data_IF_554495690287
#
_entry.id   IF_554495690287
#
_cell.length_a   1.000
_cell.length_b   1.000
_cell.length_c   1.000
_cell.angle_alpha   90.00
_cell.angle_beta   90.00
_cell.angle_gamma   90.00
#
_symmetry.space_group_name_H-M   'P 1'
#
loop_
_entity.id
_entity.type
_entity.pdbx_description
1 polymer ?
#
# COMPACT_ATOMS: atom_id res chain seq x y z
N UNK A 1 -4.14 -22.62 16.14
CA UNK A 1 -3.30 -24.17 17.67
C UNK A 1 -2.67 -25.08 17.28
N UNK A 2 -2.81 -25.65 16.08
CA UNK A 2 -2.01 -26.79 15.45
C UNK A 2 -1.13 -26.13 14.81
N UNK A 3 -1.02 -25.05 14.08
CA UNK A 3 -0.12 -24.09 12.95
C UNK A 3 1.08 -23.93 14.34
N UNK A 4 0.62 -23.26 14.98
CA UNK A 4 1.46 -22.57 16.25
C UNK A 4 2.35 -23.54 16.98
N UNK A 5 1.85 -24.60 17.09
CA UNK A 5 2.36 -25.95 17.67
C UNK A 5 3.59 -26.72 16.67
N UNK A 6 2.70 -26.58 15.13
CA UNK A 6 3.88 -27.23 14.60
C UNK A 6 4.75 -26.14 14.10
N UNK A 7 4.86 -25.10 14.53
CA UNK A 7 5.75 -23.83 14.07
C UNK A 7 6.97 -24.08 14.98
N UNK A 8 6.12 -24.05 16.39
CA UNK A 8 7.11 -23.94 17.33
C UNK A 8 7.89 -25.90 17.11
N UNK A 9 7.29 -26.28 17.23
CA UNK A 9 8.30 -28.05 17.21
C UNK A 9 9.60 -27.61 16.06
N UNK A 10 9.13 -27.07 15.01
CA UNK A 10 9.92 -26.63 13.91
C UNK A 10 11.35 -26.00 14.26
N UNK A 11 11.02 -24.93 14.99
CA UNK A 11 11.70 -23.92 15.64
C UNK A 11 12.77 -24.78 16.27
N UNK A 12 12.01 -25.41 17.23
CA UNK A 12 13.33 -26.52 18.17
C UNK A 12 14.29 -27.37 17.56
N UNK A 13 13.57 -27.97 16.26
CA UNK A 13 14.03 -28.94 15.40
C UNK A 13 15.83 -28.37 14.69
N UNK A 14 15.10 -26.80 14.07
CA UNK A 14 16.11 -25.95 13.75
C UNK A 14 17.26 -25.50 14.82
N UNK A 15 16.76 -25.18 16.11
CA UNK A 15 17.65 -25.12 17.64
C UNK A 15 18.81 -25.83 17.44
N UNK A 16 18.30 -27.45 17.06
CA UNK A 16 18.96 -28.12 18.22
C UNK A 16 19.75 -28.56 16.83
N UNK A 17 19.49 -28.33 15.47
CA UNK A 17 20.17 -28.72 14.39
C UNK A 17 20.82 -27.78 13.99
N UNK A 18 21.53 -26.51 14.48
CA UNK A 18 21.69 -25.36 13.63
C UNK A 18 23.08 -24.62 14.61
N UNK A 19 24.19 -24.21 14.31
CA UNK A 19 25.01 -23.25 15.40
C UNK A 19 24.48 -21.31 15.00
N UNK A 20 23.02 -21.54 15.11
CA UNK A 20 22.06 -20.34 15.28
C UNK A 20 22.27 -19.76 16.35
N UNK A 21 22.92 -18.01 16.16
CA UNK A 21 23.62 -17.10 17.72
C UNK A 21 22.30 -16.28 17.75
N UNK A 22 21.79 -16.24 18.84
CA UNK A 22 20.82 -15.45 19.21
C UNK A 22 21.60 -13.90 19.44
N UNK A 23 20.59 -12.90 19.30
CA UNK A 23 19.33 -12.46 18.81
C UNK A 23 19.20 -12.88 17.34
N UNK A 24 18.15 -14.00 16.70
CA UNK A 24 17.48 -14.05 15.49
C UNK A 24 16.48 -14.31 15.08
N UNK A 25 16.12 -13.43 14.16
CA UNK A 25 14.56 -13.94 13.28
C UNK A 25 14.96 -15.06 12.47
N UNK A 26 13.49 -15.73 12.51
CA UNK A 26 12.94 -16.71 11.67
C UNK A 26 11.78 -16.50 11.13
N UNK A 27 11.76 -16.84 10.00
CA UNK A 27 10.65 -17.05 9.35
C UNK A 27 9.82 -18.30 8.92
N UNK A 28 8.81 -18.81 8.62
CA UNK A 28 8.25 -20.01 7.83
C UNK A 28 8.31 -19.08 6.49
N UNK A 29 9.12 -19.73 5.46
CA UNK A 29 9.10 -19.59 3.83
C UNK A 29 7.77 -20.11 3.48
N UNK A 30 7.47 -21.03 3.76
CA UNK A 30 6.39 -22.13 3.38
C UNK A 30 4.93 -21.56 3.90
N UNK A 31 4.66 -20.97 4.70
CA UNK A 31 3.37 -20.30 5.12
C UNK A 31 3.65 -19.21 4.63
N UNK A 32 4.42 -18.42 4.36
CA UNK A 32 4.36 -17.23 3.32
C UNK A 32 3.71 -17.49 1.79
N UNK A 33 4.28 -18.58 1.40
CA UNK A 33 4.00 -19.14 -0.31
C UNK A 33 2.35 -19.67 0.28
N UNK A 34 2.23 -20.72 0.66
CA UNK A 34 0.34 -20.72 1.13
C UNK A 34 -0.18 -19.52 1.12
N UNK A 35 -0.27 -18.43 1.48
CA UNK A 35 -0.91 -17.30 2.28
C UNK A 35 -0.63 -16.38 0.69
N UNK A 36 0.19 -16.36 0.12
CA UNK A 36 0.45 -15.55 -1.25
C UNK A 36 -0.13 -16.34 -2.57
N UNK A 37 -0.24 -17.81 -2.22
CA UNK A 37 -1.05 -18.79 -3.21
C UNK A 37 -2.40 -18.53 -3.18
N UNK A 38 -3.16 -17.79 -1.96
CA UNK A 38 -4.52 -17.46 -1.20
C UNK A 38 -4.96 -15.90 -2.27
N UNK A 39 -3.94 -15.35 -2.39
CA UNK A 39 -3.85 -14.27 -2.81
C UNK A 39 -4.04 -14.12 -4.02
N UNK A 40 -3.32 -14.67 -4.65
CA UNK A 40 -3.30 -15.30 -6.42
C UNK A 40 -4.64 -15.81 -6.83
N UNK A 41 -5.26 -16.71 -6.18
CA UNK A 41 -6.50 -16.73 -6.44
C UNK A 41 -7.69 -15.85 -6.08
N UNK A 42 -7.40 -14.80 -5.27
CA UNK A 42 -8.44 -13.32 -5.21
C UNK A 42 -7.87 -12.55 -6.22
N UNK A 43 -6.48 -12.36 -6.90
CA UNK A 43 -6.54 -11.53 -8.37
C UNK A 43 -6.79 -12.07 -9.29
N UNK A 44 -6.35 -13.03 -9.87
CA UNK A 44 -7.62 -14.42 -10.65
C UNK A 44 -8.78 -13.88 -10.79
N UNK A 45 -9.65 -13.97 -9.38
CA UNK A 45 -10.77 -13.71 -9.73
C UNK A 45 -11.29 -12.29 -9.61
N UNK A 46 -10.65 -11.38 -9.12
CA UNK A 46 -11.03 -10.35 -9.01
C UNK A 46 -10.09 -8.96 -10.27
N UNK A 47 -9.17 -9.56 -10.82
CA UNK A 47 -8.64 -8.89 -11.68
C UNK A 47 -7.84 -7.78 -11.65
N UNK A 48 -7.68 -7.59 -10.35
CA UNK A 48 -6.83 -6.83 -9.06
C UNK A 48 -4.79 -7.09 -8.80
N UNK A 49 -4.84 -6.12 -9.40
CA UNK A 49 -3.12 -6.22 -8.96
C UNK A 49 -3.21 -5.96 -7.64
N UNK A 50 -1.84 -6.67 -6.99
CA UNK A 50 -1.77 -7.44 -5.52
C UNK A 50 -0.15 -6.42 -5.39
N UNK A 51 -0.06 -5.15 -4.51
CA UNK A 51 0.91 -4.50 -3.70
C UNK A 51 1.46 -5.35 -2.72
N UNK A 52 2.66 -5.61 -2.56
CA UNK A 52 3.35 -5.74 -0.87
C UNK A 52 3.40 -4.79 -0.45
N UNK A 53 3.01 -4.31 0.95
CA UNK A 53 3.87 -2.93 1.38
C UNK A 53 4.72 -3.28 2.18
N UNK A 54 6.06 -2.91 1.79
CA UNK A 54 7.22 -3.37 2.62
C UNK A 54 7.32 -2.51 3.97
N UNK A 55 6.99 -1.67 4.24
CA UNK A 55 6.80 -1.57 5.59
C UNK A 55 6.15 -2.32 6.78
N UNK A 56 5.90 -3.69 6.50
CA UNK A 56 5.29 -4.80 7.24
C UNK A 56 6.24 -5.18 7.55
N UNK A 57 6.73 -5.80 6.87
CA UNK A 57 8.62 -6.52 6.88
C UNK A 57 9.10 -6.56 5.95
N UNK A 58 10.50 -6.07 6.24
CA UNK A 58 11.19 -5.52 5.04
C UNK A 58 12.95 -5.95 5.19
N UNK A 59 12.58 -7.61 5.45
CA UNK A 59 13.65 -8.66 5.63
C UNK A 59 13.65 -8.94 3.93
N UNK A 60 14.85 -9.21 3.18
CA UNK A 60 15.30 -9.00 2.03
C UNK A 60 15.11 -10.22 1.14
N UNK A 61 14.90 -11.96 2.18
CA UNK A 61 14.72 -13.36 1.86
C UNK A 61 13.39 -12.83 2.09
N UNK A 62 12.65 -12.14 2.82
CA UNK A 62 11.03 -12.21 2.54
C UNK A 62 10.47 -11.48 1.64
N UNK A 63 11.18 -10.80 1.04
CA UNK A 63 10.85 -9.48 0.03
C UNK A 63 11.14 -10.21 -1.07
N UNK A 64 12.17 -11.19 -1.75
CA UNK A 64 12.55 -12.06 -2.51
C UNK A 64 11.33 -13.26 -2.79
N UNK A 65 11.13 -13.79 -1.76
CA UNK A 65 9.88 -14.93 -1.75
C UNK A 65 8.58 -14.02 -2.23
N UNK A 66 8.35 -12.92 -1.85
CA UNK A 66 7.23 -12.22 -1.79
C UNK A 66 6.72 -11.80 -3.12
N UNK A 67 8.15 -11.21 -4.22
CA UNK A 67 8.22 -10.62 -5.37
C UNK A 67 7.81 -11.68 -6.37
N UNK A 68 7.87 -12.79 -6.24
CA UNK A 68 7.72 -13.65 -7.17
C UNK A 68 6.12 -14.02 -7.47
N UNK A 69 5.17 -13.14 -6.38
CA UNK A 69 4.02 -13.87 -5.99
C UNK A 69 2.98 -12.73 -6.41
N UNK A 70 3.37 -11.65 -6.44
CA UNK A 70 2.75 -10.13 -6.41
C UNK A 70 3.34 -9.14 -7.67
N UNK A 71 2.11 -8.01 -8.06
CA UNK A 71 2.52 -7.55 -8.98
C UNK A 71 3.28 -6.38 -9.09
N UNK A 72 3.66 -5.93 -7.29
CA UNK A 72 4.53 -5.26 -7.15
C UNK A 72 4.95 -4.61 -5.34
N UNK A 73 5.35 -3.87 -5.49
CA UNK A 73 5.40 -3.26 -3.93
C UNK A 73 5.03 -1.65 -3.56
N UNK A 74 4.44 -2.24 -2.53
CA UNK A 74 4.18 -0.21 -1.56
C UNK A 74 4.89 0.03 -0.56
N UNK A 75 5.66 1.51 -1.02
CA UNK A 75 6.53 1.74 -0.27
C UNK A 75 5.88 3.29 0.62
N UNK A 76 7.26 3.52 1.64
CA UNK A 76 6.85 4.71 2.38
C UNK A 76 7.43 5.65 2.45
N UNK A 77 8.65 5.44 2.33
CA UNK A 77 9.90 6.55 2.16
C UNK A 77 10.80 5.82 0.94
N UNK A 78 11.95 6.86 0.82
CA UNK A 78 12.96 7.08 -0.34
C UNK A 78 13.84 5.65 0.05
N UNK A 79 13.76 4.89 1.15
CA UNK A 79 15.36 3.80 1.63
C UNK A 79 14.21 2.51 1.03
N UNK A 80 12.37 2.74 1.50
CA UNK A 80 11.93 1.18 0.79
C UNK A 80 12.11 1.53 -0.70
N UNK A 81 11.71 2.14 -1.12
CA UNK A 81 11.93 2.41 -2.72
C UNK A 81 13.01 1.93 -3.21
N UNK A 82 14.54 2.01 -2.47
CA UNK A 82 15.48 1.94 -3.18
C UNK A 82 15.64 0.36 -2.81
N UNK A 83 14.82 -0.39 -1.60
CA UNK A 83 15.11 -1.54 -1.46
C UNK A 83 14.55 -1.99 -2.03
N UNK A 84 12.91 -2.11 -3.00
CA UNK A 84 12.07 -2.19 -3.57
C UNK A 84 12.73 -2.52 -5.19
N UNK A 85 13.38 -1.42 -5.23
CA UNK A 85 13.81 -1.37 -6.79
C UNK A 85 14.85 -2.65 -7.13
N UNK A 86 15.78 -2.70 -6.09
CA UNK A 86 16.98 -3.97 -5.75
C UNK A 86 16.42 -4.87 -5.80
N UNK A 87 15.41 -5.52 -5.49
CA UNK A 87 14.47 -6.66 -5.04
C UNK A 87 13.72 -6.53 -6.41
N UNK A 88 12.76 -5.59 -6.68
CA UNK A 88 12.00 -6.07 -8.26
C UNK A 88 12.88 -6.02 -9.42
N UNK A 89 13.80 -5.43 -9.12
CA UNK A 89 14.76 -5.03 -10.80
C UNK A 89 13.43 -4.30 -11.60
N UNK A 90 13.49 -4.89 -12.89
CA UNK A 90 12.53 -4.52 -13.92
C UNK A 90 10.96 -5.30 -13.67
N UNK A 91 11.19 -5.92 -12.50
CA UNK A 91 10.06 -7.13 -12.71
C UNK A 91 8.28 -6.56 -11.68
N UNK A 92 7.56 -5.87 -12.16
CA UNK A 92 6.92 -5.52 -10.91
C UNK A 92 6.70 -3.60 -10.67
N UNK A 93 5.59 -3.43 -10.20
CA UNK A 93 5.17 -1.72 -10.26
C UNK A 93 5.95 -1.50 -8.69
N UNK A 94 6.23 -0.37 -8.63
CA UNK A 94 6.83 0.34 -7.33
C UNK A 94 6.07 1.74 -7.16
N UNK A 95 4.89 1.82 -5.93
CA UNK A 95 3.95 2.71 -5.51
C UNK A 95 4.68 2.90 -4.32
N UNK A 96 4.71 4.66 -4.29
CA UNK A 96 5.05 5.28 -3.36
C UNK A 96 4.10 6.01 -2.79
N UNK A 97 3.43 5.79 -0.97
CA UNK A 97 2.89 7.03 -0.68
C UNK A 97 3.21 7.24 0.71
N UNK A 98 3.43 8.68 1.18
CA UNK A 98 4.15 9.21 2.35
C UNK A 98 2.95 10.50 2.58
N UNK A 99 2.94 10.29 3.65
CA UNK A 99 2.49 11.96 4.32
C UNK A 99 3.22 12.73 4.32
N UNK A 100 4.71 12.89 4.09
CA UNK A 100 6.09 13.50 4.32
C UNK A 100 7.23 13.44 3.50
N UNK A 101 6.96 13.46 1.93
CA UNK A 101 8.13 12.88 0.97
C UNK A 101 8.88 14.53 1.38
N UNK A 102 10.25 14.37 1.59
CA UNK A 102 11.22 16.01 1.12
C UNK A 102 11.22 16.16 -0.08
N UNK A 103 11.37 17.45 -0.37
CA UNK A 103 12.40 17.57 -2.09
C UNK A 103 13.80 16.91 -2.23
N UNK A 104 14.41 16.75 -1.34
CA UNK A 104 15.46 15.78 -1.24
C UNK A 104 15.46 14.30 -1.50
N UNK A 105 14.27 14.05 -1.32
CA UNK A 105 14.37 12.50 -1.46
C UNK A 105 13.31 12.41 -2.91
N UNK A 106 13.28 13.36 -3.93
CA UNK A 106 12.30 12.88 -5.26
C UNK A 106 13.19 12.74 -6.08
N UNK A 107 14.64 12.56 -6.22
CA UNK A 107 15.46 12.06 -7.07
C UNK A 107 15.47 10.74 -7.12
N UNK A 108 15.21 9.98 -5.80
CA UNK A 108 15.55 8.19 -5.40
C UNK A 108 13.73 8.04 -5.88
N UNK A 109 13.06 8.99 -5.41
CA UNK A 109 11.81 8.20 -5.68
C UNK A 109 11.14 8.56 -7.13
N UNK A 110 11.70 9.44 -7.99
CA UNK A 110 11.56 9.68 -9.70
C UNK A 110 12.05 8.25 -10.24
N UNK A 111 13.37 7.95 -9.66
CA UNK A 111 14.40 6.91 -10.74
C UNK A 111 13.97 5.73 -10.16
N UNK A 112 13.61 5.24 -8.98
CA UNK A 112 12.81 4.00 -8.53
C UNK A 112 11.25 3.97 -8.57
N UNK A 113 10.33 4.82 -8.42
CA UNK A 113 8.90 4.67 -8.82
C UNK A 113 8.24 4.66 -9.94
N UNK A 114 7.06 3.86 -10.24
CA UNK A 114 6.14 3.63 -11.23
C UNK A 114 4.93 5.17 -10.92
N UNK A 115 4.63 4.75 -9.33
CA UNK A 115 3.37 5.67 -8.98
C UNK A 115 3.95 6.19 -7.53
N UNK A 116 2.94 7.24 -7.83
CA UNK A 116 3.09 8.56 -6.43
C UNK A 116 1.68 9.08 -5.99
N UNK A 117 1.56 8.76 -4.56
CA UNK A 117 -0.14 9.34 -4.39
C UNK A 117 0.67 10.08 -3.27
N UNK A 118 0.64 11.32 -3.78
CA UNK A 118 0.39 12.30 -3.11
C UNK A 118 -0.56 12.89 -1.94
N UNK A 119 -0.20 13.35 -0.52
CA UNK A 119 -1.22 12.93 0.69
C UNK A 119 -1.39 14.63 0.49
N UNK A 120 -1.31 15.61 0.16
CA UNK A 120 -1.87 16.75 0.11
C UNK A 120 -1.66 18.00 -1.33
N UNK A 121 -2.28 18.45 -1.88
CA UNK A 121 -2.36 19.43 -2.56
C UNK A 121 -1.31 20.17 -2.89
N UNK A 122 -1.05 20.72 -1.24
CA UNK A 122 0.73 21.55 -1.54
C UNK A 122 1.60 20.55 -1.60
N UNK A 123 1.87 19.40 -1.32
CA UNK A 123 2.86 18.52 -1.47
C UNK A 123 3.10 18.00 -3.31
N UNK A 124 1.93 17.67 -3.73
CA UNK A 124 1.75 17.63 -5.22
C UNK A 124 2.41 18.85 -5.90
N UNK A 125 1.54 19.99 -5.12
CA UNK A 125 2.23 21.64 -6.24
C UNK A 125 4.12 22.05 -6.05
N UNK A 126 4.61 21.19 -5.05
CA UNK A 126 5.51 21.19 -4.45
C UNK A 126 6.99 19.85 -4.81
N UNK A 127 6.29 19.08 -5.29
CA UNK A 127 6.99 17.94 -5.85
C UNK A 127 6.86 17.69 -7.32
N UNK A 128 5.69 18.13 -7.92
CA UNK A 128 5.54 17.48 -9.43
C UNK A 128 5.91 17.81 -10.23
N UNK A 129 7.04 18.60 -10.24
CA UNK A 129 8.21 18.72 -11.31
C UNK A 129 9.15 17.97 -11.32
N UNK A 130 9.28 17.63 -10.02
CA UNK A 130 10.48 16.22 -9.99
C UNK A 130 9.67 14.86 -9.89
N UNK A 131 8.29 14.46 -9.66
CA UNK A 131 7.43 14.06 -10.05
C UNK A 131 7.45 14.06 -11.91
N UNK A 132 7.57 13.97 -12.51
CA UNK A 132 8.03 14.32 -13.91
C UNK A 132 8.10 13.01 -14.43
N UNK A 133 7.57 11.88 -15.71
CA UNK A 133 7.52 10.57 -15.84
C UNK A 133 6.73 9.55 -14.91
N UNK A 134 6.52 10.11 -13.48
CA UNK A 134 5.29 8.58 -12.92
C UNK A 134 4.05 9.32 -13.08
N UNK A 135 3.13 8.29 -12.80
CA UNK A 135 2.22 8.26 -12.83
C UNK A 135 1.39 8.58 -11.80
N UNK A 136 1.10 9.95 -11.29
CA UNK A 136 0.95 10.47 -9.84
C UNK A 136 -0.64 10.53 -9.84
N UNK A 137 -1.33 10.33 -8.29
CA UNK A 137 -2.64 11.10 -7.97
C UNK A 137 -2.11 10.97 -6.56
N UNK A 138 -3.36 11.35 -5.82
CA UNK A 138 -3.76 11.77 -5.05
C UNK A 138 -4.36 10.43 -3.61
N UNK A 139 -4.22 11.03 -2.48
CA UNK A 139 -4.34 10.01 -1.45
C UNK A 139 -5.35 10.80 -0.89
N UNK A 140 -7.04 10.22 -1.09
CA UNK A 140 -7.86 10.47 -0.46
C UNK A 140 -8.63 10.19 1.04
N UNK A 141 -8.67 11.39 1.87
CA UNK A 141 -9.53 11.09 2.97
C UNK A 141 -10.93 10.88 2.94
N UNK A 142 -11.75 9.73 2.86
CA UNK A 142 -13.19 9.47 2.35
C UNK A 142 -14.24 9.84 3.18
N UNK A 143 -13.14 10.50 4.71
CA UNK A 143 -14.06 11.23 5.93
C UNK A 143 -14.86 10.47 6.46
N UNK A 144 -14.75 8.96 5.96
CA UNK A 144 -15.65 7.66 6.35
C UNK A 144 -14.73 6.92 7.11
N UNK A 145 -14.75 6.01 8.31
CA UNK A 145 -13.58 4.96 8.78
C UNK A 145 -15.41 3.81 9.72
N UNK A 146 -14.71 2.59 9.43
CA UNK A 146 -15.02 1.69 10.42
C UNK A 146 -14.32 1.32 11.21
N UNK A 147 -13.48 1.63 11.49
CA UNK A 147 -12.28 1.10 12.60
C UNK A 147 -12.93 1.38 14.29
N UNK A 148 -12.70 0.49 14.77
CA UNK A 148 -13.60 0.29 15.77
C UNK A 148 -12.74 1.21 16.93
N UNK A 149 -11.35 1.48 16.56
CA UNK A 149 -10.57 2.34 17.72
C UNK A 149 -9.77 3.40 17.21
N UNK A 150 -10.52 4.50 17.53
CA UNK A 150 -10.12 5.97 16.69
C UNK A 150 -8.55 6.21 17.03
N UNK A 151 -8.07 5.57 17.99
CA UNK A 151 -6.53 5.72 17.53
C UNK A 151 -5.44 5.16 16.13
N UNK A 152 -6.44 4.24 15.95
CA UNK A 152 -6.29 3.82 14.55
C UNK A 152 -7.18 4.60 13.26
N UNK A 153 -7.66 5.06 13.23
CA UNK A 153 -9.00 5.57 12.53
C UNK A 153 -7.82 6.72 11.63
N UNK A 154 -7.72 7.18 10.45
CA UNK A 154 -7.15 7.18 9.36
C UNK A 154 -7.38 8.62 9.14
N UNK A 155 -8.93 8.69 9.12
CA UNK A 155 -10.12 9.56 8.62
C UNK A 155 -10.72 10.49 9.78
N UNK A 156 -10.19 10.14 11.53
CA UNK A 156 -9.98 10.94 12.16
C UNK A 156 -10.17 12.13 11.98
N UNK A 157 -10.81 13.16 13.17
CA UNK A 157 -10.81 14.57 13.09
C UNK A 157 -9.76 14.61 13.44
N UNK A 158 -9.01 15.73 12.43
CA UNK A 158 -8.39 16.54 12.16
C UNK A 158 -6.59 15.77 11.67
N UNK A 159 -7.07 14.17 11.18
CA UNK A 159 -6.17 13.44 10.31
C UNK A 159 -5.46 14.67 9.06
N UNK A 160 -4.35 13.96 9.24
CA UNK A 160 -2.74 14.13 8.39
C UNK A 160 -3.19 13.52 6.77
N UNK A 161 -3.77 12.14 6.85
CA UNK A 161 -3.52 11.92 6.07
C UNK A 161 -4.42 11.58 4.67
N UNK A 162 -3.80 12.16 3.72
CA UNK A 162 -5.04 12.49 2.31
C UNK A 162 -5.53 13.78 2.50
N UNK A 163 -5.98 13.79 1.18
CA UNK A 163 -7.01 15.14 0.89
C UNK A 163 -8.52 15.12 1.56
N UNK A 164 -9.30 15.66 2.21
CA UNK A 164 -10.54 15.39 2.54
C UNK A 164 -11.28 15.39 1.58
N UNK A 165 -12.47 13.96 1.19
CA UNK A 165 -13.33 14.03 0.06
C UNK A 165 -14.17 15.36 -0.07
N UNK A 166 -14.75 15.70 0.98
CA UNK A 166 -15.35 17.04 1.12
C UNK A 166 -14.29 18.25 0.18
N UNK A 167 -13.21 18.43 0.45
CA UNK A 167 -12.59 19.65 -0.11
C UNK A 167 -12.56 19.10 -1.44
N UNK A 168 -11.57 18.20 -2.06
CA UNK A 168 -11.85 17.87 -3.48
C UNK A 168 -13.32 17.94 -4.07
N UNK A 169 -14.41 17.39 -3.72
CA UNK A 169 -15.43 17.94 -4.47
C UNK A 169 -15.64 19.11 -4.27
N UNK A 170 -15.24 20.11 -3.80
CA UNK A 170 -15.83 21.65 -3.41
C UNK A 170 -15.30 22.27 -4.89
N UNK A 171 -13.60 21.86 -4.62
CA UNK A 171 -12.72 21.98 -6.07
C UNK A 171 -13.22 22.25 -7.66
N UNK A 172 -14.24 21.36 -8.08
CA UNK A 172 -14.91 21.34 -9.50
C UNK A 172 -14.02 20.72 -9.99
N UNK A 173 -14.06 21.17 -11.49
CA UNK A 173 -13.16 20.67 -12.33
C UNK A 173 -11.61 21.54 -12.42
N UNK A 174 -11.38 21.84 -11.72
CA UNK A 174 -9.87 22.86 -11.97
C UNK A 174 -8.76 21.92 -12.40
N UNK A 175 -8.11 22.96 -13.04
CA UNK A 175 -7.30 21.80 -14.25
C UNK A 175 -5.88 21.70 -13.32
N UNK A 176 -5.60 21.47 -12.01
CA UNK A 176 -4.89 20.81 -10.97
C UNK A 176 -5.58 19.57 -11.38
N UNK A 177 -6.81 19.32 -10.86
CA UNK A 177 -7.82 17.92 -10.44
C UNK A 177 -7.81 17.47 -11.56
N UNK A 178 -8.02 17.59 -12.73
CA UNK A 178 -7.80 17.25 -14.50
C UNK A 178 -6.84 16.43 -14.77
N UNK A 179 -5.92 17.02 -13.65
CA UNK A 179 -4.62 16.47 -14.48
C UNK A 179 -3.86 15.16 -13.19
N UNK A 180 -5.01 14.45 -12.38
CA UNK A 180 -4.90 13.05 -11.93
C UNK A 180 -5.03 11.81 -12.58
N UNK A 181 -4.13 11.44 -12.67
CA UNK A 181 -4.08 9.94 -13.14
C UNK A 181 -4.59 8.60 -12.11
N UNK A 182 -4.36 9.29 -10.73
CA UNK A 182 -4.65 7.88 -9.82
C UNK A 182 -5.63 8.61 -8.55
N UNK A 183 -6.82 7.59 -7.60
CA UNK A 183 -6.16 7.69 -6.23
C UNK A 183 -5.98 6.36 -5.88
N UNK A 184 -5.82 6.98 -4.26
CA UNK A 184 -5.38 5.88 -3.10
C UNK A 184 -6.23 6.23 -2.27
N UNK A 185 -7.43 5.24 -1.55
CA UNK A 185 -7.90 4.94 -0.81
C UNK A 185 -7.51 4.18 0.32
N UNK A 186 -7.58 4.99 1.69
CA UNK A 186 -6.98 3.77 2.79
C UNK A 186 -7.40 4.30 3.94
N UNK A 187 -8.37 3.92 4.12
CA UNK A 187 -9.20 3.95 5.29
C UNK A 187 -9.69 2.66 6.25
N UNK A 188 -9.39 1.70 5.72
CA UNK A 188 -9.47 0.27 6.59
C UNK A 188 -8.20 -0.01 7.70
N UNK A 189 -8.41 -0.82 8.88
CA UNK A 189 -7.49 -1.27 9.84
C UNK A 189 -8.25 -2.45 10.34
N UNK A 190 -7.36 -3.69 9.76
CA UNK A 190 -7.72 -4.98 10.61
C UNK A 190 -9.71 -5.45 10.32
N UNK A 191 -9.77 -5.06 8.75
CA UNK A 191 -10.96 -5.54 8.24
C UNK A 191 -11.16 -6.76 8.49
N UNK A 192 -12.20 -7.28 8.83
CA UNK A 192 -12.83 -8.88 8.31
C UNK A 192 -13.36 -8.99 7.37
N UNK A 193 -13.79 -8.06 6.80
CA UNK A 193 -14.83 -8.20 4.94
C UNK A 193 -14.99 -6.84 4.51
N UNK A 194 -14.83 -6.80 3.32
CA UNK A 194 -15.31 -5.97 2.03
C UNK A 194 -15.88 -5.07 2.04
N UNK A 195 -17.30 -5.36 2.95
CA UNK A 195 -18.48 -4.23 2.75
C UNK A 195 -18.24 -2.69 3.22
N UNK A 196 -17.25 -2.82 4.24
CA UNK A 196 -16.51 -1.11 4.39
C UNK A 196 -15.87 -0.46 3.01
N UNK A 197 -15.11 -1.30 2.44
CA UNK A 197 -14.55 -0.90 1.62
C UNK A 197 -15.63 -0.44 0.21
N UNK A 198 -16.41 -1.39 0.00
CA UNK A 198 -17.40 -1.11 -0.83
C UNK A 198 -18.02 0.41 -0.89
N UNK A 199 -18.51 -0.01 0.66
CA UNK A 199 -19.16 1.77 1.02
C UNK A 199 -18.77 2.71 0.88
N UNK A 200 -16.91 2.61 1.15
CA UNK A 200 -16.09 3.67 0.96
C UNK A 200 -15.99 3.90 -0.66
N UNK A 201 -15.91 2.92 -1.56
CA UNK A 201 -15.75 3.32 -2.82
C UNK A 201 -16.70 4.06 -3.01
N UNK A 202 -18.21 3.39 -3.11
CA UNK A 202 -19.32 3.99 -3.36
C UNK A 202 -19.56 5.38 -3.33
N UNK A 203 -19.20 5.67 -1.63
CA UNK A 203 -18.92 7.38 -1.50
C UNK A 203 -18.17 7.99 -2.08
N UNK A 204 -17.09 7.51 -2.65
CA UNK A 204 -16.18 8.14 -3.25
C UNK A 204 -16.65 8.44 -5.04
N UNK A 205 -17.01 7.34 -5.50
CA UNK A 205 -17.32 7.14 -6.74
C UNK A 205 -18.80 8.57 -6.75
N UNK A 206 -19.68 8.50 -6.16
CA UNK A 206 -20.39 9.38 -6.04
C UNK A 206 -20.51 10.95 -5.78
N UNK A 207 -19.12 11.39 -5.12
CA UNK A 207 -19.08 12.39 -4.88
C UNK A 207 -17.79 12.87 -5.94
N UNK A 208 -17.19 12.43 -6.64
CA UNK A 208 -16.32 12.26 -7.67
C UNK A 208 -16.20 11.83 -9.30
N UNK A 209 -17.41 11.72 -9.03
CA UNK A 209 -17.84 10.86 -10.37
C UNK A 209 -17.32 11.45 -11.68
N UNK A 210 -17.27 12.62 -12.30
CA UNK A 210 -16.48 13.19 -13.43
C UNK A 210 -14.91 13.14 -13.00
N UNK A 211 -14.25 13.31 -12.23
CA UNK A 211 -12.95 12.82 -11.63
C UNK A 211 -12.82 11.58 -11.78
N UNK A 212 -13.35 10.38 -11.68
CA UNK A 212 -13.55 8.95 -11.49
C UNK A 212 -13.62 8.16 -12.70
N UNK A 213 -14.18 8.86 -13.46
CA UNK A 213 -14.02 8.32 -15.39
C UNK A 213 -13.18 8.30 -15.75
N UNK A 214 -11.86 9.24 -15.50
CA UNK A 214 -10.94 9.99 -16.07
C UNK A 214 -9.56 9.58 -15.46
N UNK A 215 -9.58 8.62 -14.65
CA UNK A 215 -8.43 7.72 -13.93
C UNK A 215 -8.27 6.28 -14.50
N UNK A 216 -6.46 6.45 -14.81
CA UNK A 216 -5.73 5.72 -15.18
C UNK A 216 -5.70 4.42 -14.14
N UNK A 217 -6.12 4.61 -13.09
CA UNK A 217 -5.85 3.65 -11.19
C UNK A 217 -6.43 4.03 -10.24
N UNK A 218 -6.79 2.90 -9.58
CA UNK A 218 -7.44 3.24 -8.07
C UNK A 218 -6.75 2.32 -7.00
N UNK A 219 -5.92 2.28 -5.96
CA UNK A 219 -5.52 2.22 -5.26
C UNK A 219 -6.05 2.27 -4.06
N UNK A 220 -6.85 0.80 -3.57
CA UNK A 220 -7.43 0.66 -2.57
C UNK A 220 -7.17 0.38 -0.99
N UNK A 221 -6.00 0.76 -0.90
CA UNK A 221 -5.22 0.76 0.33
C UNK A 221 -5.30 -0.41 0.80
N UNK A 222 -4.91 -1.17 1.87
CA UNK A 222 -4.71 -2.42 2.79
C UNK A 222 -5.81 -2.20 4.15
N UNK A 223 -5.12 -3.35 4.54
CA UNK A 223 -5.66 -3.53 6.42
C UNK A 223 -6.53 -4.22 6.57
N UNK A 224 -6.70 -5.28 5.38
CA UNK A 224 -7.71 -6.22 5.20
C UNK A 224 -7.38 -7.57 6.22
N UNK A 225 -7.88 -8.01 6.87
CA UNK A 225 -7.42 -9.53 7.59
C UNK A 225 -8.00 -10.76 6.33
N UNK A 226 -6.66 -11.32 5.86
CA UNK A 226 -7.16 -12.69 5.19
C UNK A 226 -7.34 -13.54 5.68
N UNK A 227 -8.08 -14.47 6.52
CA UNK A 227 -7.91 -15.13 7.48
C UNK A 227 -8.27 -16.32 6.52
N UNK A 228 -7.79 -17.30 6.20
CA UNK A 228 -7.81 -18.72 5.32
C UNK A 228 -8.70 -19.72 6.17
#
# INVERSE_FOLDING_TARGET
MAASQQFSDHLQSLWQASDLTTPAFVYDELAIIEKLGFLAKFREASGCNILYSVKALSFTGVLNTIAAHVDGFSTSSSFECQLAIEILGNKGSIHITSPGIRQTDMDIVSESCDYISFNSISQWQQCRTAAEGLSWGLRINPELSFVKDERYNPSRKFSKLGVPLSQLASMGHKEEISAIKGILIHNNCESEDFQQLAKTVEQVCDSLDDLISGLEWINLGGGYLFNS
#
